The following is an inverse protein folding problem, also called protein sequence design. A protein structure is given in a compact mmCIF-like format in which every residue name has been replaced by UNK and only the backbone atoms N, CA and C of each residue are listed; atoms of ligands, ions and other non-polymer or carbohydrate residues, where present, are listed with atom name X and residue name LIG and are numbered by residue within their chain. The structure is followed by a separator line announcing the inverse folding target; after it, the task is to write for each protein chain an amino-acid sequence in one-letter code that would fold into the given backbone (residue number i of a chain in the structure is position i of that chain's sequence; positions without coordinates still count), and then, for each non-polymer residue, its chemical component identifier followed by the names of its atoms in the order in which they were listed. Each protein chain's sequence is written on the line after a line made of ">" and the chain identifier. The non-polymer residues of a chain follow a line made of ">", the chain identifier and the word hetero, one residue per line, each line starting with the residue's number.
data_IF_230412787264
#
_entry.id   IF_230412787264
#
_cell.length_a   1.000
_cell.length_b   1.000
_cell.length_c   1.000
_cell.angle_alpha   90.00
_cell.angle_beta   90.00
_cell.angle_gamma   90.00
#
_symmetry.space_group_name_H-M   'P 1'
#
loop_
_entity.id
_entity.type
_entity.pdbx_description
1 polymer ?
#
# COMPACT_ATOMS: atom_id res chain seq x y z
N UNK A 1 38.68 -29.29 32.01
CA UNK A 1 37.54 -28.53 32.48
C UNK A 1 37.23 -27.67 31.78
N UNK A 2 36.97 -26.89 30.58
CA UNK A 2 36.34 -27.71 29.50
C UNK A 2 34.91 -27.39 28.94
N UNK A 3 34.27 -26.46 29.27
CA UNK A 3 32.92 -26.58 28.77
C UNK A 3 32.74 -25.59 27.38
N UNK A 4 31.78 -26.51 26.57
CA UNK A 4 31.98 -25.78 25.38
C UNK A 4 31.49 -24.66 25.04
N UNK A 5 32.06 -23.82 23.62
CA UNK A 5 30.69 -23.26 22.82
C UNK A 5 29.77 -23.59 22.43
N UNK A 6 28.52 -22.64 22.79
CA UNK A 6 27.12 -23.30 21.68
C UNK A 6 27.60 -23.29 20.10
N UNK A 7 27.70 -24.30 19.25
CA UNK A 7 27.33 -24.15 18.29
C UNK A 7 26.22 -23.37 17.53
N UNK A 8 26.26 -23.15 16.50
CA UNK A 8 25.20 -22.31 15.73
C UNK A 8 23.63 -22.35 15.62
N UNK A 9 22.50 -21.95 15.90
CA UNK A 9 21.21 -22.36 15.40
C UNK A 9 21.38 -23.10 14.51
N UNK A 10 21.24 -24.52 14.36
CA UNK A 10 20.87 -24.99 12.62
C UNK A 10 19.99 -24.29 12.15
N UNK A 11 19.73 -23.54 10.88
CA UNK A 11 18.98 -23.54 9.44
C UNK A 11 18.58 -24.51 9.93
N UNK A 12 17.13 -24.56 9.81
CA UNK A 12 16.03 -26.19 9.21
C UNK A 12 16.32 -26.32 7.94
N UNK A 13 17.15 -27.20 7.45
CA UNK A 13 17.14 -27.92 6.34
C UNK A 13 15.51 -28.89 6.25
N UNK A 14 14.86 -28.04 6.23
CA UNK A 14 13.26 -28.82 6.15
C UNK A 14 12.91 -29.17 4.71
N UNK A 15 13.29 -30.54 4.63
CA UNK A 15 12.80 -31.26 3.36
C UNK A 15 11.78 -30.61 2.01
N UNK A 16 12.85 -30.78 1.05
CA UNK A 16 12.33 -30.22 -0.34
C UNK A 16 11.18 -31.87 -0.24
N UNK A 17 10.09 -31.68 -0.21
CA UNK A 17 9.54 -32.66 0.02
C UNK A 17 8.07 -32.70 0.40
N UNK A 18 6.82 -32.42 -0.01
CA UNK A 18 5.43 -32.46 1.21
C UNK A 18 5.54 -31.86 1.73
N UNK A 19 4.71 -30.47 1.40
CA UNK A 19 3.65 -29.46 2.40
C UNK A 19 2.89 -30.58 2.40
N UNK A 20 1.76 -30.60 3.22
CA UNK A 20 1.03 -31.18 3.52
C UNK A 20 -0.25 -30.61 2.43
N UNK A 21 -0.54 -31.63 1.39
CA UNK A 21 -1.74 -31.39 0.42
C UNK A 21 -3.07 -30.45 1.00
N UNK A 22 -2.57 -28.65 0.66
CA UNK A 22 -3.96 -28.27 1.72
C UNK A 22 -3.47 -27.40 2.59
N UNK A 23 -2.15 -27.43 3.21
CA UNK A 23 -1.27 -26.04 3.65
C UNK A 23 -1.15 -25.23 3.21
N UNK A 24 -1.23 -23.52 3.81
CA UNK A 24 -0.97 -22.07 3.16
C UNK A 24 0.56 -22.08 3.48
N UNK A 25 1.09 -22.23 2.44
CA UNK A 25 2.84 -21.35 1.77
C UNK A 25 2.41 -20.22 2.61
N UNK A 26 3.20 -19.77 3.19
CA UNK A 26 3.37 -18.03 4.04
C UNK A 26 4.70 -17.71 3.08
N UNK A 27 4.33 -16.59 2.51
CA UNK A 27 6.05 -15.49 2.59
C UNK A 27 6.53 -15.10 3.53
N UNK A 28 7.76 -14.89 3.80
CA UNK A 28 8.80 -14.76 4.40
C UNK A 28 9.72 -13.58 4.35
N UNK A 29 10.36 -12.55 5.05
CA UNK A 29 10.78 -11.38 5.11
C UNK A 29 12.06 -11.30 5.09
N UNK A 30 13.35 -11.28 4.44
CA UNK A 30 14.52 -12.12 4.92
C UNK A 30 15.44 -10.71 5.13
N UNK A 31 14.90 -9.31 4.83
CA UNK A 31 15.46 -8.10 4.75
C UNK A 31 15.88 -7.52 5.98
N UNK A 32 16.51 -6.56 6.81
CA UNK A 32 17.26 -5.78 7.60
C UNK A 32 17.16 -4.77 7.52
N UNK A 33 16.29 -4.22 9.30
CA UNK A 33 16.45 -2.77 9.25
C UNK A 33 18.21 -1.93 8.62
N UNK A 34 19.26 -2.61 9.41
CA UNK A 34 20.23 -1.96 9.25
C UNK A 34 20.42 -1.81 7.90
N UNK A 35 20.71 -2.86 7.23
CA UNK A 35 21.02 -3.13 5.33
C UNK A 35 20.04 -1.94 4.79
N UNK A 36 18.99 -1.62 4.89
CA UNK A 36 18.02 -0.81 4.12
C UNK A 36 18.48 0.06 4.77
N UNK A 37 18.39 1.17 5.56
CA UNK A 37 18.81 2.17 6.08
C UNK A 37 20.22 2.49 5.47
N UNK A 38 21.32 1.53 5.02
CA UNK A 38 22.49 2.03 4.52
C UNK A 38 22.06 2.37 2.79
N UNK A 39 20.70 1.46 2.35
CA UNK A 39 20.30 2.09 0.68
C UNK A 39 19.44 3.27 1.23
N UNK A 40 19.08 3.34 1.96
CA UNK A 40 17.60 4.80 2.33
C UNK A 40 18.78 5.75 2.17
N UNK A 41 19.83 5.96 3.25
CA UNK A 41 19.99 7.24 3.40
C UNK A 41 21.37 7.88 2.40
N UNK A 42 21.99 6.69 1.54
CA UNK A 42 22.48 6.85 0.12
C UNK A 42 21.62 7.59 -0.64
N UNK A 43 20.40 6.96 -0.76
CA UNK A 43 18.91 7.33 -1.70
C UNK A 43 18.48 8.72 -1.44
N UNK A 44 18.86 9.23 -0.37
CA UNK A 44 17.94 10.72 0.03
C UNK A 44 19.64 11.44 -0.47
N UNK A 45 20.73 11.19 -0.22
CA UNK A 45 21.95 12.25 -0.34
C UNK A 45 22.18 12.33 -1.74
N UNK A 46 21.96 11.71 -2.33
CA UNK A 46 21.83 11.62 -4.03
C UNK A 46 20.66 12.12 -4.40
N UNK A 47 19.01 11.81 -3.82
CA UNK A 47 18.32 12.33 -4.21
C UNK A 47 18.38 14.52 -3.61
N UNK A 48 19.12 14.69 -3.03
CA UNK A 48 18.90 16.00 -2.72
C UNK A 48 19.75 16.65 -3.47
N UNK A 49 21.13 16.10 -3.73
CA UNK A 49 22.58 16.38 -4.57
C UNK A 49 21.90 16.52 -6.10
N UNK A 50 20.88 15.68 -6.40
CA UNK A 50 20.53 15.65 -8.00
C UNK A 50 19.31 16.44 -8.23
N UNK A 51 18.48 17.40 -6.75
CA UNK A 51 17.72 17.97 -6.60
C UNK A 51 15.91 17.28 -7.37
N UNK A 52 16.01 16.19 -6.66
CA UNK A 52 15.28 15.25 -6.65
C UNK A 52 15.04 14.12 -8.10
N UNK A 53 16.33 14.20 -9.02
CA UNK A 53 16.35 13.80 -10.38
C UNK A 53 16.21 12.28 -10.09
N UNK A 54 17.57 11.75 -9.02
CA UNK A 54 17.70 10.74 -8.68
C UNK A 54 16.36 9.94 -7.56
N UNK A 55 15.64 10.56 -7.02
CA UNK A 55 14.63 9.64 -6.66
C UNK A 55 14.07 8.76 -7.81
N UNK A 56 14.00 8.53 -9.17
CA UNK A 56 13.86 7.61 -9.83
C UNK A 56 14.44 6.52 -9.41
N UNK A 57 16.22 6.47 -9.34
CA UNK A 57 16.60 5.65 -9.19
C UNK A 57 16.61 4.93 -7.60
N UNK A 58 16.15 5.99 -6.86
CA UNK A 58 15.95 5.54 -5.16
C UNK A 58 14.39 4.66 -5.04
N UNK A 59 13.91 4.66 -6.24
CA UNK A 59 12.78 3.74 -6.49
C UNK A 59 12.64 2.44 -6.53
N UNK A 60 13.54 2.68 -7.91
CA UNK A 60 14.04 1.11 -8.40
C UNK A 60 14.40 0.57 -7.10
N UNK A 61 15.83 0.97 -6.70
CA UNK A 61 16.86 0.57 -5.29
C UNK A 61 15.92 -0.11 -4.01
N UNK A 62 15.17 0.95 -3.93
CA UNK A 62 14.08 0.30 -3.19
C UNK A 62 12.88 -0.88 -3.11
N UNK A 63 12.78 -0.83 -4.21
CA UNK A 63 11.52 -2.07 -4.79
C UNK A 63 12.63 -3.07 -5.12
N UNK A 64 13.85 -2.73 -5.71
CA UNK A 64 14.39 -4.75 -5.87
C UNK A 64 14.75 -4.88 -4.37
N UNK A 65 15.47 -3.95 -3.37
CA UNK A 65 15.49 -4.46 -1.85
C UNK A 65 13.99 -5.30 -1.23
N UNK A 66 13.31 -4.80 -1.11
CA UNK A 66 11.78 -5.15 -0.72
C UNK A 66 11.35 -6.59 -1.20
N UNK A 67 11.74 -6.21 -2.98
CA UNK A 67 11.00 -7.96 -3.98
C UNK A 67 12.24 -8.73 -3.76
N UNK A 68 13.69 -8.41 -3.60
CA UNK A 68 14.60 -9.52 -2.98
C UNK A 68 14.31 -10.17 -1.85
N UNK A 69 13.94 -9.57 -1.19
CA UNK A 69 13.95 -10.02 0.02
C UNK A 69 12.15 -10.91 0.85
N UNK A 70 11.42 -10.62 -0.07
CA UNK A 70 10.13 -11.17 0.32
C UNK A 70 10.08 -12.28 -0.70
N UNK A 71 10.53 -13.71 0.48
CA UNK A 71 10.43 -14.65 -0.20
C UNK A 71 9.13 -15.79 -0.21
N UNK A 72 8.95 -16.27 -0.99
CA UNK A 72 7.66 -17.50 -1.27
C UNK A 72 8.60 -18.72 -1.55
N UNK A 73 8.57 -20.10 -0.84
CA UNK A 73 9.37 -21.43 -1.39
C UNK A 73 10.29 -20.99 -1.92
N UNK A 74 11.44 -20.45 -0.75
CA UNK A 74 12.81 -20.41 -0.80
C UNK A 74 13.36 -19.80 -2.06
N UNK A 75 13.18 -19.03 -2.93
CA UNK A 75 12.76 -18.16 -3.73
C UNK A 75 12.27 -16.30 -3.47
N UNK A 76 13.11 -15.21 -3.24
CA UNK A 76 12.94 -14.48 -3.49
C UNK A 76 12.15 -13.75 -5.12
N UNK A 77 11.32 -12.93 -4.85
CA UNK A 77 10.90 -12.24 -6.46
C UNK A 77 12.04 -10.91 -6.55
N UNK A 78 12.01 -10.85 -7.71
CA UNK A 78 12.43 -9.75 -8.52
C UNK A 78 12.51 -8.81 -9.33
N UNK A 79 12.76 -7.44 -9.36
CA UNK A 79 11.97 -6.16 -9.62
C UNK A 79 13.04 -5.70 -11.16
N UNK A 80 12.41 -5.27 -11.91
CA UNK A 80 13.45 -5.62 -13.25
C UNK A 80 13.34 -3.77 -13.94
N UNK A 81 12.80 -3.23 -13.09
CA UNK A 81 12.64 -1.67 -13.81
C UNK A 81 13.82 -1.12 -13.42
N UNK A 82 14.16 -0.05 -14.82
CA UNK A 82 15.20 0.66 -14.65
C UNK A 82 14.63 2.35 -14.16
N UNK A 83 15.64 2.55 -13.75
CA UNK A 83 15.58 4.29 -13.56
C UNK A 83 14.70 5.41 -14.17
N UNK A 84 15.35 5.18 -15.66
CA UNK A 84 15.34 5.71 -16.71
C UNK A 84 13.21 5.75 -17.20
N UNK A 85 12.52 4.73 -16.72
CA UNK A 85 11.50 4.40 -17.08
C UNK A 85 10.17 5.09 -16.45
N UNK A 86 11.00 5.45 -15.12
CA UNK A 86 10.38 5.87 -13.74
C UNK A 86 10.19 7.40 -14.08
N UNK A 87 11.72 8.17 -14.50
CA UNK A 87 11.64 8.99 -14.61
C UNK A 87 11.14 9.71 -15.48
N UNK A 88 11.13 9.27 -16.80
CA UNK A 88 10.16 9.70 -17.73
C UNK A 88 8.61 10.04 -17.54
N UNK A 89 8.08 8.91 -17.19
CA UNK A 89 6.48 9.35 -16.15
C UNK A 89 6.48 10.19 -15.41
N UNK A 90 7.52 10.90 -14.58
CA UNK A 90 7.67 11.99 -13.30
C UNK A 90 7.69 13.10 -14.44
N UNK A 91 8.57 13.33 -15.40
CA UNK A 91 9.11 14.12 -16.41
C UNK A 91 7.64 14.76 -17.17
N UNK A 92 6.93 13.79 -17.91
CA UNK A 92 5.47 13.73 -18.21
C UNK A 92 4.56 14.66 -17.35
N UNK A 93 4.33 14.29 -15.89
CA UNK A 93 3.40 14.74 -14.79
C UNK A 93 4.18 16.24 -14.42
N UNK A 94 5.30 16.36 -14.75
CA UNK A 94 5.71 17.84 -13.97
C UNK A 94 5.53 18.61 -14.68
N UNK A 95 5.74 17.97 -16.75
CA UNK A 95 5.60 19.28 -17.63
C UNK A 95 3.78 19.78 -17.66
N UNK A 96 3.07 18.57 -17.36
CA UNK A 96 1.77 19.04 -17.22
C UNK A 96 1.32 20.06 -15.91
N UNK A 97 2.29 19.99 -15.13
CA UNK A 97 2.03 20.44 -13.61
C UNK A 97 2.16 22.09 -13.90
N UNK A 98 3.68 22.47 -14.83
CA UNK A 98 4.32 23.57 -15.07
C UNK A 98 3.20 24.22 -15.97
N UNK A 99 3.06 23.42 -17.29
CA UNK A 99 1.61 23.91 -18.04
C UNK A 99 0.77 24.62 -17.58
N UNK A 100 0.31 23.84 -16.30
CA UNK A 100 -1.12 23.95 -15.78
C UNK A 100 -1.10 25.17 -14.92
N UNK A 101 -0.35 25.65 -14.05
CA UNK A 101 0.43 26.78 -13.54
C UNK A 101 0.20 27.93 -14.34
N UNK A 102 1.13 27.59 -15.13
CA UNK A 102 0.75 28.72 -16.27
C UNK A 102 -0.32 29.30 -16.61
N UNK A 103 -1.16 28.26 -17.02
CA UNK A 103 -2.38 28.58 -17.63
C UNK A 103 -3.02 28.58 -16.44
N UNK A 104 -2.97 28.72 -15.70
CA UNK A 104 -3.96 29.42 -14.56
C UNK A 104 -4.03 30.78 -14.55
N UNK A 105 -2.49 31.32 -14.99
CA UNK A 105 -1.98 32.62 -14.21
C UNK A 105 -2.81 33.38 -15.25
N UNK A 106 -2.63 32.74 -16.54
CA UNK A 106 -3.82 33.95 -17.86
C UNK A 106 -5.31 33.25 -17.66
N UNK A 107 -5.62 32.34 -17.77
CA UNK A 107 -7.20 31.72 -17.69
C UNK A 107 -7.64 30.75 -16.51
N UNK A 108 -7.71 31.55 -15.43
CA UNK A 108 -8.08 30.61 -14.27
C UNK A 108 -9.55 29.89 -14.55
N UNK A 109 -10.28 30.27 -15.24
CA UNK A 109 -11.34 29.17 -15.58
C UNK A 109 -11.13 28.24 -16.50
N UNK A 110 -9.98 28.08 -17.30
CA UNK A 110 -8.90 26.69 -17.45
C UNK A 110 -9.00 25.75 -16.44
N UNK A 111 -8.43 26.33 -15.44
CA UNK A 111 -8.05 25.41 -14.39
C UNK A 111 -8.84 24.16 -14.23
N UNK A 112 -10.37 24.55 -14.27
CA UNK A 112 -11.52 23.07 -14.71
C UNK A 112 -11.34 22.73 -15.43
N UNK A 113 -11.42 23.08 -16.41
CA UNK A 113 -11.10 22.26 -17.73
C UNK A 113 -9.67 21.41 -17.88
N UNK A 114 -8.67 21.80 -17.19
CA UNK A 114 -7.49 21.47 -16.98
C UNK A 114 -7.57 20.39 -15.95
N UNK A 115 -8.63 20.02 -14.85
CA UNK A 115 -8.81 19.51 -13.91
C UNK A 115 -9.91 18.36 -14.08
N UNK A 116 -10.65 18.39 -15.17
CA UNK A 116 -11.39 17.78 -15.46
C UNK A 116 -10.59 16.49 -16.88
N UNK A 117 -10.11 17.47 -17.36
CA UNK A 117 -8.75 16.57 -18.26
C UNK A 117 -7.96 15.66 -17.66
N UNK A 118 -7.05 15.63 -16.55
CA UNK A 118 -6.66 15.15 -15.61
C UNK A 118 -7.55 14.10 -14.91
N UNK A 119 -8.72 13.96 -14.71
CA UNK A 119 -9.71 13.28 -13.68
C UNK A 119 -10.15 12.63 -14.83
N UNK A 120 -10.09 12.47 -16.53
CA UNK A 120 -10.39 11.73 -17.29
C UNK A 120 -8.55 10.97 -17.77
N UNK A 121 -7.81 11.61 -17.00
CA UNK A 121 -6.48 10.96 -17.53
C UNK A 121 -5.99 9.86 -16.59
N UNK A 122 -6.27 10.21 -15.32
CA UNK A 122 -5.72 9.53 -14.13
C UNK A 122 -6.03 7.82 -14.08
N UNK A 123 -7.43 7.35 -14.93
CA UNK A 123 -7.77 6.05 -15.14
C UNK A 123 -6.76 5.26 -15.85
N UNK A 124 -6.27 5.58 -17.36
CA UNK A 124 -5.28 5.34 -18.06
C UNK A 124 -4.11 5.25 -17.02
N UNK A 125 -3.68 6.64 -16.36
CA UNK A 125 -2.53 6.32 -15.53
C UNK A 125 -2.09 5.30 -14.76
N UNK A 126 -3.44 5.07 -13.91
CA UNK A 126 -3.59 4.00 -12.66
C UNK A 126 -3.37 2.89 -13.55
N UNK A 127 -3.98 2.27 -14.80
CA UNK A 127 -4.03 0.94 -15.91
C UNK A 127 -2.53 1.35 -16.18
N UNK A 128 -2.14 1.83 -16.34
CA UNK A 128 -0.53 1.73 -17.19
C UNK A 128 0.63 1.49 -15.90
N UNK A 129 0.57 2.22 -14.67
CA UNK A 129 1.38 2.20 -13.59
C UNK A 129 1.09 0.60 -13.29
N UNK A 130 -0.41 0.28 -13.18
CA UNK A 130 0.07 -1.17 -12.99
C UNK A 130 0.10 -2.33 -13.56
N UNK A 131 0.09 -1.95 -14.92
CA UNK A 131 0.70 -2.91 -15.78
C UNK A 131 2.23 -2.54 -16.11
N UNK A 132 2.77 -1.98 -15.78
CA UNK A 132 4.26 -1.45 -16.03
C UNK A 132 5.03 -2.46 -14.23
N UNK A 133 4.19 -2.20 -13.34
CA UNK A 133 4.31 -2.51 -11.74
C UNK A 133 4.42 -4.47 -11.91
N UNK A 134 3.15 -4.76 -12.58
CA UNK A 134 3.44 -6.16 -12.84
C UNK A 134 4.43 -6.76 -13.98
N UNK A 135 5.02 -6.20 -14.67
CA UNK A 135 5.75 -6.61 -15.61
C UNK A 135 6.97 -6.29 -15.32
N UNK A 136 7.73 -5.27 -14.85
CA UNK A 136 9.10 -5.37 -13.94
C UNK A 136 8.86 -6.51 -13.16
N UNK A 137 8.03 -7.11 -12.33
CA UNK A 137 8.23 -8.05 -11.60
C UNK A 137 8.38 -9.21 -11.96
N UNK A 138 9.14 -10.51 -11.37
CA UNK A 138 9.37 -11.65 -11.58
C UNK A 138 8.99 -12.40 -10.45
N UNK A 139 8.89 -14.11 -10.72
CA UNK A 139 9.20 -14.74 -9.44
C UNK A 139 9.62 -15.86 -10.41
N UNK A 140 9.97 -16.78 -9.80
CA UNK A 140 11.21 -17.99 -10.69
C UNK A 140 11.50 -17.69 -12.08
N UNK A 141 12.18 -16.68 -12.61
CA UNK A 141 12.16 -15.99 -13.55
C UNK A 141 10.46 -15.81 -14.94
N UNK A 142 9.57 -16.15 -14.04
CA UNK A 142 8.40 -15.46 -14.57
C UNK A 142 7.68 -14.51 -14.33
N UNK A 143 7.48 -13.44 -15.15
CA UNK A 143 6.88 -12.25 -15.44
C UNK A 143 5.35 -12.07 -14.69
N UNK A 144 5.32 -11.10 -13.90
CA UNK A 144 3.58 -11.00 -14.06
C UNK A 144 2.77 -10.14 -15.10
N UNK A 145 1.68 -9.76 -15.47
CA UNK A 145 1.30 -9.38 -16.58
C UNK A 145 0.22 -8.95 -16.14
N UNK A 146 -0.43 -7.58 -16.52
CA UNK A 146 -1.28 -6.67 -16.13
C UNK A 146 -2.75 -6.75 -17.57
N UNK A 147 -3.87 -6.99 -17.53
CA UNK A 147 -4.41 -6.68 -18.98
C UNK A 147 -5.67 -5.95 -18.50
N UNK A 148 -5.46 -5.13 -17.37
CA UNK A 148 -6.87 -3.97 -16.90
C UNK A 148 -6.63 -2.86 -17.70
N UNK A 149 -7.65 -2.73 -18.17
CA UNK A 149 -8.30 -1.51 -19.11
C UNK A 149 -8.80 -0.23 -18.51
N UNK A 150 -8.89 1.46 -18.71
CA UNK A 150 -8.73 2.18 -18.06
C UNK A 150 -9.71 2.70 -17.70
N UNK A 151 -11.39 1.72 -18.45
CA UNK A 151 -12.59 2.02 -17.68
C UNK A 151 -12.97 0.98 -16.61
N UNK A 152 -12.31 -0.03 -16.62
CA UNK A 152 -12.07 -0.74 -14.75
C UNK A 152 -11.53 0.19 -13.86
N UNK A 153 -10.48 0.89 -14.27
CA UNK A 153 -9.89 1.98 -12.98
C UNK A 153 -10.41 2.79 -12.86
N UNK A 154 -11.27 3.25 -13.79
CA UNK A 154 -12.24 4.71 -13.58
C UNK A 154 -13.25 4.43 -12.91
N UNK A 155 -13.86 3.31 -12.84
CA UNK A 155 -15.18 2.72 -12.02
C UNK A 155 -14.27 2.42 -10.25
N UNK A 156 -13.19 1.63 -10.43
CA UNK A 156 -12.36 1.07 -9.32
C UNK A 156 -12.01 2.45 -8.48
N UNK A 157 -10.97 3.70 -9.13
CA UNK A 157 -10.17 4.30 -8.34
C UNK A 157 -10.86 5.98 -8.44
N UNK A 158 -11.73 6.04 -9.57
CA UNK A 158 -12.72 7.41 -9.47
C UNK A 158 -14.22 7.65 -8.72
N UNK A 159 -14.84 6.68 -9.92
CA UNK A 159 -16.39 6.44 -9.03
C UNK A 159 -16.40 6.25 -7.80
N UNK A 160 -15.79 4.81 -7.49
CA UNK A 160 -15.74 4.27 -6.11
C UNK A 160 -15.37 5.41 -5.03
N UNK A 161 -14.32 5.86 -4.90
CA UNK A 161 -13.70 6.98 -3.64
C UNK A 161 -14.44 8.03 -3.74
N UNK A 162 -15.53 8.60 -5.43
CA UNK A 162 -16.51 9.38 -5.14
C UNK A 162 -17.86 9.09 -4.38
N UNK A 163 -18.00 8.19 -4.86
CA UNK A 163 -19.74 7.37 -3.95
C UNK A 163 -19.58 7.21 -2.18
N UNK A 164 -17.98 6.51 -2.58
CA UNK A 164 -18.17 6.52 -1.08
C UNK A 164 -18.27 7.92 -0.40
N UNK A 165 -16.86 8.75 -0.53
CA UNK A 165 -17.49 9.92 -0.23
C UNK A 165 -18.46 10.98 -0.14
N UNK A 166 -19.29 10.70 -0.71
CA UNK A 166 -20.60 11.45 -1.06
C UNK A 166 -21.45 10.77 -0.06
N UNK A 167 -21.17 8.96 0.16
CA UNK A 167 -21.85 8.72 1.40
C UNK A 167 -21.48 8.75 2.39
N UNK A 168 -20.30 9.53 3.25
CA UNK A 168 -19.86 9.66 4.42
C UNK A 168 -19.11 8.12 4.61
N UNK A 169 -18.55 7.84 3.85
CA UNK A 169 -18.36 5.83 3.76
C UNK A 169 -18.70 4.82 3.73
N UNK A 170 -20.27 5.13 4.00
CA UNK A 170 -21.20 4.04 3.80
C UNK A 170 -21.07 3.22 2.47
N UNK A 171 -20.78 3.19 1.27
CA UNK A 171 -20.49 2.85 0.41
C UNK A 171 -18.86 2.44 0.14
N UNK A 172 -18.52 2.72 1.23
CA UNK A 172 -16.55 2.53 1.19
C UNK A 172 -16.63 0.97 0.99
N UNK A 173 -17.22 0.08 1.45
CA UNK A 173 -16.95 -1.54 1.02
C UNK A 173 -17.48 -1.83 -0.26
N UNK A 174 -18.63 -1.14 -0.85
CA UNK A 174 -18.55 -1.07 -2.74
C UNK A 174 -17.37 -0.78 -3.29
N UNK A 175 -17.10 0.33 -3.24
CA UNK A 175 -15.69 1.04 -3.85
C UNK A 175 -14.69 -0.06 -3.51
N UNK A 176 -14.04 -0.83 -2.53
CA UNK A 176 -13.44 -1.11 -2.37
C UNK A 176 -13.33 -2.40 -2.77
N UNK A 177 -14.45 -3.16 -3.24
CA UNK A 177 -15.06 -4.54 -4.16
C UNK A 177 -14.42 -4.53 -5.73
N UNK A 178 -14.55 -2.64 -6.02
CA UNK A 178 -14.47 -3.20 -7.37
C UNK A 178 -13.12 -2.79 -7.88
N UNK A 179 -12.18 -1.68 -6.59
CA UNK A 179 -11.07 -1.75 -6.49
C UNK A 179 -9.93 -3.21 -6.39
N UNK A 180 -10.54 -4.24 -5.99
CA UNK A 180 -9.96 -5.12 -5.38
C UNK A 180 -10.33 -6.40 -6.77
N UNK A 181 -11.54 -6.16 -7.10
CA UNK A 181 -11.67 -7.06 -8.43
C UNK A 181 -11.00 -6.61 -9.79
N UNK A 182 -10.79 -5.39 -9.76
CA UNK A 182 -10.26 -4.47 -10.79
C UNK A 182 -8.33 -5.11 -10.96
N UNK A 183 -7.78 -5.14 -9.76
CA UNK A 183 -6.43 -5.29 -9.53
C UNK A 183 -6.24 -6.93 -9.85
N UNK A 184 -7.48 -7.73 -9.10
CA UNK A 184 -7.13 -8.96 -9.44
C UNK A 184 -7.50 -9.66 -10.23
N UNK A 185 -8.66 -9.31 -11.06
CA UNK A 185 -9.16 -10.19 -12.25
C UNK A 185 -8.42 -9.35 -13.48
N UNK A 186 -7.21 -8.83 -13.61
CA UNK A 186 -6.88 -7.77 -14.34
C UNK A 186 -5.13 -8.95 -14.35
N UNK A 187 -4.73 -9.33 -13.24
CA UNK A 187 -3.30 -9.39 -13.09
C UNK A 187 -2.87 -11.07 -13.60
N UNK A 188 -1.75 -11.15 -14.17
CA UNK A 188 -1.72 -12.70 -14.43
C UNK A 188 0.05 -12.88 -14.04
N UNK A 189 -0.08 -13.93 -14.11
CA UNK A 189 1.41 -15.05 -13.51
C UNK A 189 1.83 -15.89 -14.63
N UNK A 190 2.79 -15.60 -15.81
CA UNK A 190 3.09 -16.09 -16.81
C UNK A 190 1.77 -15.88 -17.69
N UNK A 191 0.93 -16.76 -18.02
CA UNK A 191 -0.38 -16.44 -18.88
C UNK A 191 -1.40 -17.21 -18.05
N UNK A 192 -1.32 -17.60 -16.52
CA UNK A 192 -2.32 -18.13 -15.85
C UNK A 192 -3.21 -16.77 -15.10
N UNK A 193 -4.34 -16.91 -15.28
CA UNK A 193 -4.88 -15.19 -14.71
C UNK A 193 -5.16 -15.20 -13.23
N UNK A 194 -5.29 -14.45 -12.66
CA UNK A 194 -6.10 -14.85 -10.95
C UNK A 194 -7.83 -14.74 -11.33
N UNK A 195 -7.93 -14.46 -10.00
CA UNK A 195 -9.39 -14.10 -9.60
C UNK A 195 -9.53 -14.06 -8.40
N UNK A 196 -10.54 -12.78 -8.47
CA UNK A 196 -11.11 -12.35 -6.70
C UNK A 196 -12.18 -11.44 -7.40
N UNK A 197 -12.76 -12.43 -6.19
CA UNK A 197 -14.31 -11.75 -6.03
C UNK A 197 -15.03 -11.99 -4.57
N UNK A 198 -14.30 -10.68 -3.64
CA UNK A 198 -14.78 -10.98 -2.54
C UNK A 198 -16.03 -10.60 -2.04
N UNK A 199 -16.69 -11.15 -0.90
CA UNK A 199 -17.78 -11.11 -0.47
C UNK A 199 -17.91 -9.73 -0.03
N UNK A 200 -18.78 -9.07 -0.51
CA UNK A 200 -19.74 -7.95 -0.06
C UNK A 200 -20.05 -7.50 1.30
N UNK A 201 -20.67 -8.80 1.61
CA UNK A 201 -21.16 -8.72 3.07
C UNK A 201 -20.14 -9.00 3.81
N UNK A 202 -19.11 -9.88 3.56
CA UNK A 202 -17.63 -9.80 4.30
C UNK A 202 -17.14 -8.49 5.01
N UNK A 203 -17.09 -7.57 3.72
CA UNK A 203 -16.21 -6.39 3.45
C UNK A 203 -17.00 -5.81 4.53
N UNK A 204 -18.64 -5.63 4.36
CA UNK A 204 -19.51 -4.59 5.42
C UNK A 204 -19.21 -5.31 6.90
N UNK A 205 -19.18 -6.29 7.16
CA UNK A 205 -18.74 -6.97 8.33
C UNK A 205 -17.09 -6.22 8.92
N UNK A 206 -16.33 -5.97 8.15
CA UNK A 206 -15.22 -5.36 8.36
C UNK A 206 -15.26 -4.10 8.48
N UNK A 207 -15.91 -2.92 7.87
CA UNK A 207 -16.70 -1.93 7.93
C UNK A 207 -17.17 -1.51 8.82
N UNK A 208 -17.68 -2.35 9.44
CA UNK A 208 -18.18 -2.09 10.75
C UNK A 208 -17.95 -1.98 12.18
N UNK A 209 -16.96 -2.70 12.11
CA UNK A 209 -16.26 -2.43 13.00
C UNK A 209 -15.26 -1.35 13.04
N UNK A 210 -14.66 -0.84 11.97
CA UNK A 210 -14.14 1.02 11.69
C UNK A 210 -15.34 2.12 12.00
N UNK A 211 -16.17 1.42 11.40
CA UNK A 211 -17.67 2.34 11.74
C UNK A 211 -17.97 3.04 12.66
N UNK A 212 -17.70 1.70 14.31
CA UNK A 212 -18.03 1.51 15.81
C UNK A 212 -17.36 2.63 16.17
N UNK A 213 -15.88 2.02 15.65
CA UNK A 213 -14.62 3.42 16.29
C UNK A 213 -15.11 4.66 15.97
N UNK A 214 -15.59 4.93 14.51
CA UNK A 214 -15.40 6.54 14.26
C UNK A 214 -16.42 7.09 15.04
N UNK A 215 -17.94 6.13 15.77
CA UNK A 215 -18.46 6.40 15.82
C UNK A 215 -18.55 6.82 17.48
N UNK A 216 -17.91 5.57 17.94
CA UNK A 216 -17.75 5.87 19.95
C UNK A 216 -16.56 7.48 19.83
N UNK A 217 -15.06 6.97 18.70
CA UNK A 217 -14.50 8.32 19.04
C UNK A 217 -15.16 9.32 18.80
N UNK A 218 -16.17 9.84 18.14
CA UNK A 218 -16.96 10.78 17.82
C UNK A 218 -17.98 11.55 19.12
N UNK A 219 -18.43 10.14 19.76
CA UNK A 219 -18.98 10.68 20.57
C UNK A 219 -18.16 10.84 22.06
N UNK A 220 -17.18 10.65 21.94
CA UNK A 220 -16.28 11.07 23.34
C UNK A 220 -15.61 12.53 23.29
N UNK A 221 -15.13 12.52 21.61
CA UNK A 221 -14.74 14.12 21.26
C UNK A 221 -16.01 14.93 21.14
N UNK A 222 -17.07 14.63 21.25
CA UNK A 222 -18.18 15.22 21.20
C UNK A 222 -18.49 15.93 22.70
N UNK A 223 -18.50 14.59 23.17
CA UNK A 223 -19.07 14.97 25.13
C UNK A 223 -17.92 15.52 25.77
N UNK A 224 -16.49 15.47 25.21
CA UNK A 224 -15.20 16.34 26.02
C UNK A 224 -15.80 18.35 25.44
N UNK A 225 -16.40 17.96 24.19
CA UNK A 225 -16.38 19.57 23.13
C UNK A 225 -17.87 20.07 24.20
N UNK A 226 -19.30 19.11 24.41
CA UNK A 226 -20.32 19.49 25.49
C UNK A 226 -20.25 19.83 26.60
N UNK A 227 -18.68 19.62 27.03
CA UNK A 227 -18.49 19.78 28.64
C UNK A 227 -17.73 21.02 28.75
N UNK A 228 -16.86 21.41 27.31
CA UNK A 228 -16.16 22.80 27.65
C UNK A 228 -17.22 23.55 26.47
N UNK A 229 -18.34 23.43 26.48
CA UNK A 229 -19.19 24.53 25.44
C UNK A 229 -19.57 25.57 25.65
N UNK A 230 -19.38 26.25 26.92
CA UNK A 230 -19.24 27.56 27.60
C UNK A 230 -18.13 27.88 27.01
N UNK A 231 -16.63 27.17 27.76
CA UNK A 231 -15.67 27.91 27.71
C UNK A 231 -15.52 28.24 25.74
N UNK A 232 -16.15 27.24 25.07
CA UNK A 232 -15.64 27.60 23.50
C UNK A 232 -16.56 28.74 23.23
N UNK A 233 -17.92 28.67 23.37
CA UNK A 233 -18.34 29.75 23.11
C UNK A 233 -18.02 31.26 23.60
N UNK A 234 -17.88 31.21 24.71
CA UNK A 234 -16.84 32.36 25.50
C UNK A 234 -15.52 33.06 24.89
N UNK A 235 -14.80 31.88 24.15
CA UNK A 235 -13.75 31.92 23.82
C UNK A 235 -13.95 32.55 22.32
N UNK A 236 -15.00 32.25 21.60
CA UNK A 236 -15.00 32.65 20.12
C UNK A 236 -15.99 33.85 19.89
N UNK A 237 -16.62 34.02 20.80
CA UNK A 237 -17.88 35.16 21.04
C UNK A 237 -17.41 36.25 21.82
N UNK A 238 -16.41 36.11 22.59
CA UNK A 238 -15.76 37.06 23.84
C UNK A 238 -14.77 37.10 24.13
N UNK A 239 -13.55 36.71 23.23
CA UNK A 239 -12.39 36.52 23.91
C UNK A 239 -11.52 37.27 24.65
N UNK A 240 -12.02 38.35 24.97
CA UNK A 240 -11.25 39.55 26.04
C UNK A 240 -11.97 39.08 27.64
N UNK A 241 -12.69 37.80 27.71
CA UNK A 241 -13.26 38.04 28.55
C UNK A 241 -12.50 36.73 29.45
N UNK A 242 -11.92 36.10 28.50
CA UNK A 242 -10.82 34.96 28.95
C UNK A 242 -9.93 35.32 29.47
N UNK A 243 -9.10 34.86 30.35
CA UNK A 243 -7.92 34.92 31.45
C UNK A 243 -6.76 34.70 30.74
N UNK A 244 -5.71 35.57 30.25
CA UNK A 244 -4.59 35.16 29.40
C UNK A 244 -4.14 33.76 29.95
N UNK A 245 -3.88 33.39 31.26
CA UNK A 245 -3.38 31.85 31.65
C UNK A 245 -4.58 30.60 30.86
N UNK A 246 -5.72 31.03 30.65
CA UNK A 246 -6.63 30.06 30.65
C UNK A 246 -6.62 29.45 29.11
N UNK A 247 -5.98 31.09 27.81
CA UNK A 247 -5.98 31.03 26.85
C UNK A 247 -5.17 29.99 25.84
N UNK A 248 -4.39 30.06 27.00
CA UNK A 248 -2.94 29.06 26.50
C UNK A 248 -3.65 27.52 26.40
N UNK A 249 -4.43 27.11 27.63
CA UNK A 249 -4.83 25.90 28.25
C UNK A 249 -6.10 25.25 27.20
N UNK A 250 -6.92 26.22 26.71
CA UNK A 250 -8.02 26.46 25.90
C UNK A 250 -7.47 26.20 24.20
N UNK A 251 -6.22 26.83 23.36
CA UNK A 251 -5.43 26.80 22.50
C UNK A 251 -5.06 25.08 22.45
N UNK A 252 -4.43 24.90 23.37
CA UNK A 252 -3.89 23.34 23.98
C UNK A 252 -5.19 22.31 23.45
N UNK A 253 -6.32 22.48 24.51
CA UNK A 253 -7.58 21.83 24.34
C UNK A 253 -7.68 21.19 22.78
N UNK A 254 -8.20 22.69 22.45
CA UNK A 254 -8.24 22.28 20.70
C UNK A 254 -7.70 21.72 19.89
N UNK A 255 -6.00 21.85 19.95
CA UNK A 255 -5.03 21.27 18.88
C UNK A 255 -5.20 19.59 19.48
N UNK A 256 -5.69 19.35 20.47
CA UNK A 256 -5.75 18.47 21.09
C UNK A 256 -6.24 17.70 20.47
N UNK A 257 -8.27 17.79 20.44
CA UNK A 257 -9.27 17.77 20.04
C UNK A 257 -8.83 17.83 18.40
N UNK A 258 -8.40 18.38 17.89
CA UNK A 258 -8.26 17.88 16.27
C UNK A 258 -6.89 16.78 16.19
N UNK A 259 -6.57 16.83 16.72
CA UNK A 259 -5.50 15.88 16.73
C UNK A 259 -6.10 14.12 16.82
N UNK A 260 -6.72 14.06 17.92
CA UNK A 260 -7.64 13.43 18.67
C UNK A 260 -9.00 12.83 17.13
N UNK A 261 -9.47 14.17 16.80
CA UNK A 261 -10.45 13.82 15.50
C UNK A 261 -9.70 13.07 14.50
N UNK A 262 -8.40 13.04 13.86
CA UNK A 262 -7.78 13.00 13.08
C UNK A 262 -7.40 11.28 13.47
N UNK A 263 -6.89 11.44 14.35
CA UNK A 263 -6.16 9.93 15.29
C UNK A 263 -7.33 9.32 15.63
N UNK A 264 -8.72 8.93 15.36
CA UNK A 264 -9.58 8.35 15.28
C UNK A 264 -9.95 7.83 14.02
N UNK A 265 -10.22 8.59 12.76
CA UNK A 265 -10.10 8.02 11.38
C UNK A 265 -8.76 7.65 10.97
N UNK A 266 -7.61 7.95 11.39
CA UNK A 266 -6.46 6.93 11.17
C UNK A 266 -6.61 5.97 11.88
N UNK A 267 -6.92 5.52 12.88
CA UNK A 267 -6.92 4.11 13.35
C UNK A 267 -8.21 3.44 12.19
N UNK A 268 -9.19 4.11 12.68
CA UNK A 268 -10.26 2.72 11.85
C UNK A 268 -10.41 2.96 10.35
N UNK A 269 -9.41 3.91 9.59
CA UNK A 269 -8.67 3.40 7.92
C UNK A 269 -8.06 2.02 8.49
N UNK A 270 -6.65 2.09 9.18
CA UNK A 270 -6.08 1.14 9.37
C UNK A 270 -6.80 -0.53 9.54
N UNK A 271 -7.60 -0.26 10.91
CA UNK A 271 -8.44 -1.51 10.98
C UNK A 271 -8.79 -1.95 9.92
N UNK A 272 -10.08 -0.71 8.95
CA UNK A 272 -10.39 -1.22 7.81
C UNK A 272 -10.00 -2.05 6.44
N UNK A 273 -8.49 -0.89 6.32
CA UNK A 273 -7.41 -1.43 5.60
C UNK A 273 -7.24 -3.37 5.00
N UNK A 274 -6.53 -2.91 7.05
CA UNK A 274 -6.80 -5.01 7.08
C UNK A 274 -7.27 -5.93 7.50
N UNK A 275 -8.60 -5.58 7.62
CA UNK A 275 -10.27 -6.19 7.84
C UNK A 275 -10.13 -6.59 5.74
N UNK A 276 -10.38 -5.63 5.17
CA UNK A 276 -11.04 -5.46 3.78
C UNK A 276 -9.61 -6.11 2.83
N UNK A 277 -8.30 -6.32 3.01
CA UNK A 277 -7.16 -6.98 2.03
C UNK A 277 -7.47 -8.51 3.07
N UNK A 278 -7.95 -8.72 4.55
CA UNK A 278 -7.65 -10.64 4.79
C UNK A 278 -8.81 -10.73 3.69
N UNK A 279 -10.39 -10.10 3.12
CA UNK A 279 -11.31 -10.43 3.08
C UNK A 279 -11.51 -10.48 1.41
N UNK A 280 -10.42 -9.79 0.37
CA UNK A 280 -10.02 -9.44 -0.84
C UNK A 280 -9.02 -10.87 -1.25
N UNK A 281 -7.71 -11.10 -0.57
CA UNK A 281 -6.69 -11.97 -0.50
C UNK A 281 -7.14 -12.84 0.04
N UNK A 282 -8.06 -13.76 0.60
CA UNK A 282 -8.65 -14.24 0.82
C UNK A 282 -9.50 -15.34 -0.04
N UNK A 283 -10.44 -14.27 -0.94
CA UNK A 283 -10.64 -14.34 -2.26
C UNK A 283 -10.43 -14.37 -3.24
N UNK A 284 -8.94 -14.33 -3.56
CA UNK A 284 -8.42 -14.39 -4.81
C UNK A 284 -7.63 -16.03 -4.76
N UNK A 285 -8.11 -16.32 -6.13
CA UNK A 285 -7.96 -17.20 -6.65
C UNK A 285 -6.40 -17.09 -7.54
N UNK A 286 -5.34 -18.14 -7.89
CA UNK A 286 -4.43 -17.88 -9.20
C UNK A 286 -5.27 -19.80 -9.92
N UNK A 287 -4.99 -19.38 -11.07
CA UNK A 287 -5.21 -20.37 -12.16
C UNK A 287 -7.10 -21.16 -11.90
N UNK A 288 -7.80 -20.24 -10.83
CA UNK A 288 -8.82 -21.36 -10.26
C UNK A 288 -8.60 -22.14 -9.17
N UNK A 289 -7.42 -22.38 -9.02
CA UNK A 289 -7.24 -23.73 -8.14
C UNK A 289 -6.26 -23.14 -6.47
N UNK A 290 -5.43 -22.65 -6.88
CA UNK A 290 -4.25 -22.32 -5.80
C UNK A 290 -5.10 -20.99 -5.30
N UNK A 291 -5.47 -21.19 -3.63
CA UNK A 291 -6.18 -19.79 -3.14
C UNK A 291 -4.91 -18.80 -2.16
N UNK A 292 -5.03 -18.14 -2.58
CA UNK A 292 -4.43 -16.49 -1.37
C UNK A 292 -4.93 -16.68 -0.36
N UNK A 293 -3.93 -16.18 0.62
CA UNK A 293 -4.84 -16.00 2.28
C UNK A 293 -3.69 -14.64 2.86
N UNK A 294 -4.79 -14.51 3.62
CA UNK A 294 -3.90 -12.96 4.43
C UNK A 294 -4.94 -12.96 5.44
N UNK A 295 -4.27 -12.95 6.13
CA UNK A 295 -4.44 -13.02 7.86
C UNK A 295 -4.23 -12.41 8.61
N UNK A 296 -3.80 -10.87 8.40
CA UNK A 296 -3.62 -9.68 9.52
C UNK A 296 -4.63 -10.01 10.68
N UNK A 297 -3.42 -9.89 11.67
CA UNK A 297 -4.47 -9.07 12.70
C UNK A 297 -4.83 -7.71 12.75
N UNK A 298 -6.15 -7.05 13.07
CA UNK A 298 -6.03 -5.54 12.58
C UNK A 298 -5.39 -5.05 14.28
N UNK A 299 -5.50 -5.16 15.24
CA UNK A 299 -4.71 -4.68 16.08
C UNK A 299 -3.38 -4.54 15.85
N UNK A 300 -2.60 -5.94 15.69
CA UNK A 300 -1.42 -6.10 15.39
C UNK A 300 -1.10 -4.82 14.19
N UNK A 301 -1.25 -5.01 13.41
CA UNK A 301 -1.31 -4.45 12.14
C UNK A 301 -1.30 -2.61 12.32
N UNK A 302 -2.29 -2.56 13.34
CA UNK A 302 -2.95 -0.92 13.32
C UNK A 302 -1.54 -0.09 14.66
N UNK A 303 -1.52 -1.19 15.52
CA UNK A 303 -0.31 -1.01 16.57
C UNK A 303 1.28 -0.89 15.44
N UNK A 304 1.30 -1.94 14.76
CA UNK A 304 2.51 -1.48 13.98
C UNK A 304 2.69 -0.41 13.21
N UNK A 305 1.58 0.23 12.92
CA UNK A 305 1.20 0.91 12.14
C UNK A 305 2.15 2.81 12.88
N UNK A 306 0.90 2.64 14.28
CA UNK A 306 0.96 3.48 14.77
C UNK A 306 2.29 3.73 15.46
N UNK A 307 2.85 2.77 16.27
CA UNK A 307 4.22 2.91 16.82
C UNK A 307 5.26 2.95 15.66
N UNK A 308 5.10 2.70 14.50
CA UNK A 308 6.06 3.35 13.13
C UNK A 308 6.28 4.59 12.94
N UNK A 309 4.45 5.33 13.23
CA UNK A 309 4.47 6.59 13.07
C UNK A 309 5.23 7.20 14.26
N UNK A 310 5.29 6.96 15.48
CA UNK A 310 5.42 7.41 16.64
C UNK A 310 7.14 7.33 16.53
N UNK A 311 7.87 6.39 16.13
CA UNK A 311 9.33 6.18 15.85
C UNK A 311 9.72 6.74 15.09
N UNK A 312 9.33 6.84 14.03
CA UNK A 312 9.59 8.31 12.75
C UNK A 312 9.31 9.51 13.20
N UNK A 313 8.59 10.06 13.62
CA UNK A 313 8.63 11.11 14.63
C UNK A 313 9.42 11.75 15.62
N UNK A 314 9.81 10.88 16.80
CA UNK A 314 10.51 10.81 17.73
C UNK A 314 11.90 10.97 17.38
N UNK A 315 12.29 10.25 15.68
CA UNK A 315 13.55 10.18 15.35
C UNK A 315 13.90 10.84 14.10
N UNK A 316 12.84 12.21 13.98
CA UNK A 316 13.08 13.05 12.42
C UNK A 316 13.09 12.77 11.45
N UNK A 317 12.74 11.25 11.13
CA UNK A 317 13.06 10.17 9.92
C UNK A 317 13.77 9.73 9.82
N UNK A 318 14.72 9.35 11.01
CA UNK A 318 15.72 8.18 10.60
C UNK A 318 15.56 6.64 10.98
N UNK A 319 14.45 6.65 11.95
CA UNK A 319 14.28 5.25 12.04
C UNK A 319 13.17 5.02 10.83
N UNK A 320 12.79 5.76 9.56
CA UNK A 320 12.03 5.05 8.78
C UNK A 320 12.27 3.64 8.18
N UNK A 321 13.85 3.88 7.61
CA UNK A 321 14.09 2.28 7.22
C UNK A 321 13.30 1.34 8.16
N UNK A 322 13.52 1.60 9.58
CA UNK A 322 13.58 -0.05 10.45
C UNK A 322 12.04 -0.10 10.24
N UNK A 323 11.14 0.72 9.90
CA UNK A 323 9.94 0.98 10.03
C UNK A 323 9.18 0.30 9.06
N UNK A 324 9.80 0.45 8.00
CA UNK A 324 9.18 -0.28 6.52
C UNK A 324 9.56 -1.83 6.49
N UNK A 325 11.02 -1.71 7.40
CA UNK A 325 11.09 -3.34 7.42
C UNK A 325 10.49 -3.78 8.33
N UNK A 326 9.94 -3.52 9.55
CA UNK A 326 9.11 -4.06 9.93
C UNK A 326 7.63 -4.37 9.56
N UNK A 327 7.02 -3.56 8.94
CA UNK A 327 5.70 -3.49 8.42
C UNK A 327 5.34 -4.61 7.03
N UNK A 328 6.92 -4.49 6.43
CA UNK A 328 7.18 -5.65 5.21
C UNK A 328 7.36 -6.32 5.72
N UNK A 329 7.98 -7.42 7.21
CA UNK A 329 7.95 -8.60 7.36
C UNK A 329 6.67 -8.86 8.03
N UNK A 330 6.10 -8.02 8.74
CA UNK A 330 4.93 -8.47 9.43
C UNK A 330 3.89 -8.19 8.11
N UNK A 331 3.34 -7.80 7.32
CA UNK A 331 2.57 -7.90 6.14
C UNK A 331 2.94 -9.36 4.99
N UNK A 332 4.21 -9.46 4.97
CA UNK A 332 4.34 -10.84 4.29
C UNK A 332 4.06 -11.94 5.38
N UNK A 333 4.69 -12.43 6.15
CA UNK A 333 4.41 -13.45 7.22
C UNK A 333 2.42 -13.70 7.65
N UNK A 334 1.89 -12.52 6.93
CA UNK A 334 0.51 -12.99 7.29
C UNK A 334 -0.32 -12.79 5.56
N UNK A 335 0.49 -13.49 4.72
CA UNK A 335 0.32 -13.76 3.34
C UNK A 335 0.64 -14.96 3.16
N UNK A 336 -0.57 -15.92 2.28
CA UNK A 336 0.19 -17.06 1.91
C UNK A 336 -0.52 -17.34 0.62
N UNK A 337 -0.17 -18.35 0.21
CA UNK A 337 -0.54 -19.36 -0.60
C UNK A 337 -1.20 -20.89 -0.61
N UNK A 338 -2.08 -21.31 -0.56
CA UNK A 338 -1.89 -23.02 -0.42
C UNK A 338 -2.49 -23.29 -1.91
N UNK A 339 -1.53 -24.32 -2.64
CA UNK A 339 -1.40 -24.55 -4.01
C UNK A 339 -2.15 -26.36 -3.82
N UNK A 340 -2.63 -26.33 -4.69
CA UNK A 340 -3.38 -27.55 -4.95
C UNK A 340 -2.73 -27.87 -6.08
N UNK A 341 -2.17 -29.07 -5.69
CA UNK A 341 -1.21 -30.20 -6.47
C UNK A 341 0.28 -29.75 -6.11
N UNK A 342 0.89 -30.69 -6.97
CA UNK A 342 2.80 -30.28 -6.68
C UNK A 342 3.32 -29.26 -6.91
N UNK A 343 3.37 -28.55 -5.86
CA UNK A 343 4.25 -27.41 -6.42
C UNK A 343 5.19 -27.35 -7.48
N UNK A 344 5.96 -28.37 -7.31
CA UNK A 344 7.52 -28.53 -8.75
C UNK A 344 6.58 -28.58 -9.81
N UNK A 345 5.66 -29.55 -10.42
CA UNK A 345 4.90 -29.67 -11.44
C UNK A 345 4.40 -28.19 -12.15
N UNK A 346 3.45 -27.67 -10.55
CA UNK A 346 3.15 -26.27 -11.37
C UNK A 346 3.95 -24.83 -11.74
N UNK A 347 4.78 -24.55 -11.13
CA UNK A 347 6.10 -24.02 -11.14
C UNK A 347 6.32 -24.34 -12.95
N UNK A 348 7.06 -25.81 -13.10
CA UNK A 348 7.74 -26.22 -13.81
C UNK A 348 6.72 -26.07 -15.47
N UNK A 349 5.18 -26.50 -15.37
CA UNK A 349 4.32 -25.97 -16.31
C UNK A 349 4.54 -24.45 -16.41
N UNK A 350 4.65 -23.62 -15.79
CA UNK A 350 4.40 -22.06 -15.85
C UNK A 350 5.32 -21.87 -16.65
N UNK A 351 7.03 -22.14 -16.26
CA UNK A 351 7.79 -21.82 -17.11
C UNK A 351 8.35 -22.34 -18.43
N UNK A 352 7.37 -23.17 -18.69
CA UNK A 352 7.50 -23.59 -19.74
C UNK A 352 6.82 -22.99 -20.91
N UNK A 353 5.49 -22.48 -20.20
CA UNK A 353 4.75 -21.55 -20.71
C UNK A 353 5.43 -19.98 -21.17
N UNK A 354 5.72 -19.85 -19.97
CA UNK A 354 6.47 -18.52 -19.69
C UNK A 354 7.94 -18.52 -20.70
N UNK A 355 8.68 -19.45 -20.65
CA UNK A 355 9.98 -18.96 -21.62
C UNK A 355 9.69 -19.08 -22.82
N UNK A 356 8.76 -19.83 -23.73
CA UNK A 356 7.58 -19.01 -25.06
C UNK A 356 7.92 -17.66 -25.24
N UNK A 357 7.53 -16.95 -24.75
CA UNK A 357 6.76 -15.48 -24.41
C UNK A 357 8.20 -15.00 -24.23
N UNK A 358 9.26 -14.94 -23.64
CA UNK A 358 10.02 -14.19 -22.82
C UNK A 358 10.79 -13.44 -23.97
N UNK A 359 11.17 -13.81 -25.20
CA UNK A 359 11.89 -13.39 -25.97
C UNK A 359 10.96 -11.99 -26.86
N UNK A 360 9.66 -12.24 -27.06
CA UNK A 360 9.06 -10.79 -27.96
C UNK A 360 8.59 -9.65 -26.61
N UNK A 361 9.07 -10.33 -25.28
CA UNK A 361 9.06 -8.89 -24.52
C UNK A 361 10.25 -7.83 -24.27
N UNK A 362 11.52 -7.89 -24.92
CA UNK A 362 12.40 -7.22 -24.44
C UNK A 362 12.43 -5.92 -24.96
N UNK A 363 11.03 -5.24 -25.98
CA UNK A 363 11.25 -3.95 -26.08
C UNK A 363 9.89 -2.68 -25.77
N UNK A 364 8.94 -3.69 -24.89
CA UNK A 364 8.41 -2.60 -24.30
C UNK A 364 8.50 -1.48 -23.39
N UNK A 365 7.89 -0.08 -24.14
CA UNK A 365 8.26 1.15 -23.01
C UNK A 365 7.09 1.29 -22.39
N UNK A 366 7.23 0.60 -21.26
CA UNK A 366 6.29 0.90 -20.03
C UNK A 366 6.92 2.26 -19.07
N UNK A 367 5.92 3.20 -18.95
CA UNK A 367 6.49 4.33 -17.91
C UNK A 367 5.92 3.87 -16.57
N UNK A 368 6.54 4.07 -15.93
CA UNK A 368 5.60 4.85 -14.28
C UNK A 368 5.43 6.27 -14.40
N UNK A 369 3.86 6.31 -13.77
CA UNK A 369 3.22 7.89 -13.29
C UNK A 369 3.63 7.56 -11.41
N UNK A 370 4.24 6.62 -10.84
CA UNK A 370 3.84 7.05 -9.61
C UNK A 370 2.98 6.95 -8.80
N UNK A 371 2.18 5.99 -9.36
CA UNK A 371 0.60 5.65 -8.26
C UNK A 371 0.94 4.24 -7.71
#
# INVERSE_FOLDING_TARGET
>A
MVLAEPFPAQIGQGSFGRSAQGDYQRLSFTGSGKEYFGIWIVNILLTIVTLGIYSAWAKVRRNRYFYGNTVLLGRGFEYHARGGQILIGRLIVFAYLVVYNILLTFVPLAGIALLLLLLCFVPWLVARGLRFSARVTSYRNVRFDFVGRAGGAFLAFIVGPVIAALTLGILAPLASRWTYRYIGNNLRYGQKAFSTDPSIGTIYKSWAISAAIIILGLLIVGFFAFLNFAVFVTAIESPDLIPAEMQVSIVVLVVLGYFLFFAIFGVAALVYRAGVRNVAWSAATFDGKHRLLSDLSRLRYTWIAISNVVVTLVTLGLMRPWAAVRMARYVNEQTGVRFDGNVGEIFSAIAQEGSAVGSEFMDIEGFDFGF
#
